data_IF_675940074547
#
_entry.id   IF_675940074547
#
_cell.length_a   1.000
_cell.length_b   1.000
_cell.length_c   1.000
_cell.angle_alpha   90.00
_cell.angle_beta   90.00
_cell.angle_gamma   90.00
#
_symmetry.space_group_name_H-M   'P 1'
#
loop_
_entity.id
_entity.type
_entity.pdbx_description
1 polymer ?
#
# COMPACT_ATOMS: atom_id res chain seq x y z
N UNK A 1 -25.70 0.46 23.69
CA UNK A 1 -24.49 1.62 23.15
C UNK A 1 -23.53 1.36 21.95
N UNK A 2 -23.04 0.08 22.67
CA UNK A 2 -21.71 -0.40 21.03
C UNK A 2 -22.91 -0.62 19.78
N UNK A 3 -24.10 -1.47 19.77
CA UNK A 3 -25.17 -1.16 18.83
C UNK A 3 -25.52 -0.27 18.39
N UNK A 4 -25.11 1.11 18.65
CA UNK A 4 -25.59 2.22 18.24
C UNK A 4 -24.62 3.15 17.29
N UNK A 5 -22.96 2.76 17.60
CA UNK A 5 -22.36 3.07 16.80
C UNK A 5 -22.06 2.42 15.92
N UNK A 6 -22.82 0.76 15.79
CA UNK A 6 -22.74 0.82 14.16
C UNK A 6 -24.10 0.98 14.16
N UNK A 7 -25.35 1.38 14.60
CA UNK A 7 -26.47 1.19 13.95
C UNK A 7 -26.92 2.85 13.15
N UNK A 8 -25.45 3.84 12.88
CA UNK A 8 -25.59 4.29 11.42
C UNK A 8 -25.44 3.55 9.96
N UNK A 9 -27.24 3.36 9.68
CA UNK A 9 -26.88 2.64 8.01
C UNK A 9 -25.87 3.07 7.79
N UNK A 10 -24.87 2.57 7.66
CA UNK A 10 -23.72 3.15 6.39
C UNK A 10 -23.92 3.07 4.77
N UNK A 11 -24.00 4.28 4.56
CA UNK A 11 -24.87 4.03 3.14
C UNK A 11 -24.34 2.88 2.79
N UNK A 12 -25.12 1.75 2.18
CA UNK A 12 -24.50 0.56 2.03
C UNK A 12 -23.74 0.76 0.43
N UNK A 13 -22.50 1.12 0.78
CA UNK A 13 -21.56 0.82 -0.20
C UNK A 13 -21.89 0.04 -1.94
N UNK A 14 -22.02 1.32 -2.75
CA UNK A 14 -22.43 0.65 -4.21
C UNK A 14 -21.41 -0.47 -4.47
N UNK A 15 -22.44 -1.27 -5.37
CA UNK A 15 -21.71 -2.55 -5.65
C UNK A 15 -20.50 -2.49 -6.18
N UNK A 16 -20.19 -1.16 -7.58
CA UNK A 16 -19.20 -0.62 -7.61
C UNK A 16 -17.80 -0.14 -6.76
N UNK A 17 -17.77 0.43 -5.74
CA UNK A 17 -17.35 0.63 -4.59
C UNK A 17 -16.73 -0.91 -3.79
N UNK A 18 -17.63 -1.63 -3.74
CA UNK A 18 -17.38 -2.96 -3.37
C UNK A 18 -16.28 -3.71 -3.38
N UNK A 19 -16.54 -3.71 -5.25
CA UNK A 19 -15.49 -3.99 -6.09
C UNK A 19 -14.32 -3.78 -6.00
N UNK A 20 -14.24 -2.37 -5.67
CA UNK A 20 -13.07 -1.33 -5.57
C UNK A 20 -12.23 -1.64 -4.40
N UNK A 21 -13.45 -1.88 -3.19
CA UNK A 21 -12.81 -2.05 -1.76
C UNK A 21 -11.97 -3.76 -2.09
N UNK A 22 -12.83 -4.63 -2.13
CA UNK A 22 -11.89 -5.86 -2.82
C UNK A 22 -10.98 -5.80 -3.38
N UNK A 23 -10.81 -5.34 -4.55
CA UNK A 23 -9.49 -5.68 -5.32
C UNK A 23 -8.49 -5.02 -4.33
N UNK A 24 -8.93 -3.80 -3.32
CA UNK A 24 -7.65 -3.17 -3.35
C UNK A 24 -7.01 -3.72 -2.20
N UNK A 25 -8.07 -4.48 -1.19
CA UNK A 25 -7.43 -5.39 0.33
C UNK A 25 -6.92 -6.82 -0.39
N UNK A 26 -7.32 -7.40 -1.63
CA UNK A 26 -6.59 -8.44 -1.82
C UNK A 26 -5.33 -8.62 -2.43
N UNK A 27 -5.45 -7.24 -3.11
CA UNK A 27 -3.59 -6.73 -3.69
C UNK A 27 -2.78 -6.64 -2.84
N UNK A 28 -3.48 -5.92 -1.40
CA UNK A 28 -2.81 -5.01 -0.47
C UNK A 28 -2.22 -5.80 0.55
N UNK A 29 -2.99 -6.86 0.61
CA UNK A 29 -2.65 -8.49 2.13
C UNK A 29 -2.10 -9.32 1.23
N UNK A 30 -1.63 -9.79 -0.92
CA UNK A 30 -0.65 -10.13 -1.16
C UNK A 30 0.89 -9.45 -0.84
N UNK A 31 0.49 -8.17 -1.06
CA UNK A 31 1.72 -7.48 -0.99
C UNK A 31 2.43 -7.27 0.28
N UNK A 32 1.55 -7.17 1.64
CA UNK A 32 1.61 -6.90 3.10
C UNK A 32 2.43 -8.91 3.04
N UNK A 33 2.10 -9.91 2.59
CA UNK A 33 2.68 -11.03 2.80
C UNK A 33 3.71 -11.33 2.53
N UNK A 34 3.94 -10.94 1.53
CA UNK A 34 5.41 -10.81 0.75
C UNK A 34 6.19 -10.06 1.24
N UNK A 35 5.98 -8.51 1.51
CA UNK A 35 6.89 -7.74 2.25
C UNK A 35 7.87 -8.48 3.50
N UNK A 36 6.62 -8.58 4.32
CA UNK A 36 7.33 -8.94 5.65
C UNK A 36 7.95 -10.09 5.81
N UNK A 37 6.93 -11.51 5.15
CA UNK A 37 7.87 -12.80 5.49
C UNK A 37 7.70 -13.43 4.19
N UNK A 38 7.94 -12.52 2.84
CA UNK A 38 8.46 -12.86 2.09
C UNK A 38 9.88 -12.45 1.33
N UNK A 39 9.75 -11.54 1.37
CA UNK A 39 11.23 -10.36 1.26
C UNK A 39 12.12 -10.42 2.91
N UNK A 40 11.59 -9.93 3.63
CA UNK A 40 12.59 -9.96 5.06
C UNK A 40 12.66 -11.08 5.29
N UNK A 41 11.69 -11.80 5.92
CA UNK A 41 12.11 -13.53 6.36
C UNK A 41 12.32 -13.94 5.55
N UNK A 42 12.48 -14.07 3.90
CA UNK A 42 13.60 -14.93 3.33
C UNK A 42 15.29 -14.26 3.50
N UNK A 43 15.30 -13.26 3.14
CA UNK A 43 16.26 -12.73 3.71
C UNK A 43 16.91 -12.60 5.16
N UNK A 44 16.47 -13.10 5.85
CA UNK A 44 17.04 -12.65 7.26
C UNK A 44 17.13 -14.74 7.98
N UNK A 45 16.06 -15.50 7.24
CA UNK A 45 16.05 -17.33 7.99
C UNK A 45 16.36 -17.96 6.75
N UNK A 46 16.65 -17.56 5.54
CA UNK A 46 16.53 -18.73 4.82
C UNK A 46 17.75 -18.74 3.93
N UNK A 47 18.13 -17.22 3.79
CA UNK A 47 19.69 -16.74 3.46
C UNK A 47 20.59 -16.12 4.01
N UNK A 48 20.59 -16.37 4.82
CA UNK A 48 21.34 -15.48 6.26
C UNK A 48 21.82 -14.28 6.02
N UNK A 49 20.90 -13.31 5.41
CA UNK A 49 21.54 -12.45 5.14
C UNK A 49 22.02 -11.47 5.78
N UNK A 50 22.78 -10.73 5.79
CA UNK A 50 23.40 -9.32 6.82
C UNK A 50 22.53 -8.50 7.12
N UNK A 51 22.48 -7.68 8.53
CA UNK A 51 21.20 -6.69 8.57
C UNK A 51 21.22 -5.60 7.94
N UNK A 52 22.89 -5.46 7.51
CA UNK A 52 22.91 -4.20 6.17
C UNK A 52 22.37 -4.77 4.97
N UNK A 53 22.12 -5.62 4.71
CA UNK A 53 21.27 -6.06 3.32
C UNK A 53 20.23 -6.47 3.52
N UNK A 54 19.68 -6.57 4.33
CA UNK A 54 18.41 -6.61 4.91
C UNK A 54 17.57 -5.19 4.78
N UNK A 55 18.10 -4.72 5.02
CA UNK A 55 17.93 -2.71 5.49
C UNK A 55 17.95 -2.30 4.41
N UNK A 56 19.18 -2.60 3.34
CA UNK A 56 19.30 -2.03 2.05
C UNK A 56 18.06 -2.72 1.05
N UNK A 57 17.39 -3.68 0.97
CA UNK A 57 16.21 -4.29 0.72
C UNK A 57 15.32 -3.47 0.62
N UNK A 58 15.26 -3.56 2.13
CA UNK A 58 13.87 -2.54 2.32
C UNK A 58 14.24 -1.08 2.01
N UNK A 59 15.05 -0.21 2.19
CA UNK A 59 15.05 0.75 1.84
C UNK A 59 15.45 0.88 -0.25
N UNK A 60 15.56 0.49 -0.46
CA UNK A 60 15.54 -0.01 -2.06
C UNK A 60 14.41 -0.09 -2.34
N UNK A 61 13.48 -1.00 -1.78
CA UNK A 61 12.18 -1.25 -2.20
C UNK A 61 11.20 0.01 -1.97
N UNK A 62 11.59 0.32 -0.59
CA UNK A 62 10.34 1.93 -0.51
C UNK A 62 10.97 2.86 -0.99
N UNK A 63 12.34 3.11 -2.40
CA UNK A 63 12.83 3.98 -2.87
C UNK A 63 11.82 3.97 -4.45
N UNK A 64 11.47 2.16 -4.80
CA UNK A 64 10.62 2.07 -5.70
C UNK A 64 9.39 1.70 -5.22
N UNK A 65 8.97 1.90 -4.50
CA UNK A 65 7.56 2.28 -3.95
C UNK A 65 7.18 3.84 -4.57
N UNK A 66 8.18 4.58 -4.33
CA UNK A 66 7.96 6.02 -4.91
C UNK A 66 7.71 6.18 -6.40
N UNK A 67 9.09 5.20 -7.18
CA UNK A 67 9.22 5.20 -8.30
C UNK A 67 7.66 4.70 -9.25
N UNK A 68 7.08 4.08 -8.32
CA UNK A 68 6.21 3.27 -8.58
C UNK A 68 5.04 4.03 -8.90
N UNK A 69 4.63 4.83 -7.65
CA UNK A 69 3.74 5.24 -7.27
C UNK A 69 3.38 6.76 -8.72
N UNK A 70 4.63 7.03 -8.88
CA UNK A 70 4.52 7.99 -10.18
C UNK A 70 4.14 7.76 -11.29
N UNK A 71 5.23 6.17 -11.46
CA UNK A 71 4.85 5.82 -12.76
C UNK A 71 3.36 5.09 -13.16
N UNK A 72 3.00 4.33 -11.95
CA UNK A 72 1.70 4.29 -11.77
C UNK A 72 0.24 5.16 -11.73
N UNK A 73 0.38 6.41 -11.35
CA UNK A 73 -0.40 8.18 -11.56
C UNK A 73 -0.07 8.15 -12.78
N UNK A 74 0.80 8.29 -13.47
CA UNK A 74 1.24 8.36 -15.21
C UNK A 74 0.70 7.46 -15.94
N UNK A 75 0.70 6.30 -15.78
CA UNK A 75 -0.04 5.36 -16.49
C UNK A 75 -1.52 5.37 -16.34
N UNK A 76 -1.81 5.71 -15.37
CA UNK A 76 -3.81 5.59 -15.17
C UNK A 76 -4.09 7.12 -15.64
N UNK A 77 -3.35 8.17 -15.64
CA UNK A 77 -3.69 9.20 -16.51
C UNK A 77 -3.61 9.26 -18.20
N UNK A 78 -2.75 8.59 -18.86
CA UNK A 78 -2.25 8.05 -19.80
C UNK A 78 -3.27 6.96 -20.88
N UNK A 79 -3.36 5.58 -20.08
CA UNK A 79 -4.18 4.72 -20.46
C UNK A 79 -5.38 4.40 -19.46
N UNK A 80 -6.05 5.29 -18.70
CA UNK A 80 -7.44 4.93 -17.61
C UNK A 80 -7.61 3.56 -16.97
N UNK A 81 -8.36 3.99 -16.03
CA UNK A 81 -8.59 2.92 -14.90
C UNK A 81 -8.11 1.36 -15.36
N UNK A 82 -8.76 0.69 -15.95
CA UNK A 82 -8.87 -0.35 -16.74
C UNK A 82 -7.77 -1.01 -16.94
N UNK A 83 -6.90 -0.43 -18.20
CA UNK A 83 -5.58 -0.86 -18.48
C UNK A 83 -4.86 -0.60 -17.24
N UNK A 84 -4.82 0.36 -16.95
CA UNK A 84 -3.68 0.84 -15.42
C UNK A 84 -3.80 -0.59 -14.29
N UNK A 85 -5.42 -1.06 -13.82
CA UNK A 85 -5.53 -2.30 -13.18
C UNK A 85 -4.61 -3.13 -13.50
N UNK A 86 -5.37 -3.59 -15.23
CA UNK A 86 -4.25 -5.07 -15.89
C UNK A 86 -3.05 -4.82 -15.65
N UNK A 87 -2.35 -3.72 -15.98
CA UNK A 87 -0.91 -4.09 -15.76
C UNK A 87 -0.52 -4.38 -14.50
N UNK A 88 -1.10 -3.64 -13.46
CA UNK A 88 -1.09 -3.89 -12.13
C UNK A 88 -0.94 -5.31 -11.48
N UNK A 89 -1.90 -5.87 -12.49
CA UNK A 89 -2.01 -7.16 -11.97
C UNK A 89 -1.08 -7.84 -12.53
N UNK A 90 -0.88 -7.90 -13.38
CA UNK A 90 0.48 -8.60 -14.31
C UNK A 90 1.98 -8.29 -13.84
N UNK A 91 1.90 -7.02 -13.46
CA UNK A 91 3.35 -6.44 -13.02
C UNK A 91 3.33 -7.35 -11.55
N UNK A 92 2.62 -7.32 -10.82
CA UNK A 92 2.66 -8.10 -9.41
C UNK A 92 2.91 -9.36 -9.50
N UNK A 93 2.01 -10.67 -10.76
CA UNK A 93 2.41 -11.54 -11.10
C UNK A 93 3.80 -12.12 -11.64
N UNK A 94 4.03 -10.65 -12.38
CA UNK A 94 5.38 -10.89 -13.04
C UNK A 94 6.57 -11.13 -11.88
N UNK A 95 6.07 -10.53 -11.32
CA UNK A 95 7.29 -9.92 -10.22
C UNK A 95 7.41 -10.97 -9.29
N UNK A 96 5.99 -11.92 -8.39
CA UNK A 96 6.19 -12.99 -7.78
C UNK A 96 7.08 -14.32 -8.48
N UNK A 97 6.13 -14.40 -10.42
CA UNK A 97 7.14 -15.59 -10.96
C UNK A 97 8.82 -15.37 -10.72
N UNK A 98 8.96 -14.48 -11.45
CA UNK A 98 10.47 -13.52 -11.17
C UNK A 98 11.10 -14.17 -10.12
N UNK A 99 10.48 -14.10 -9.15
CA UNK A 99 11.48 -13.83 -7.39
C UNK A 99 10.98 -15.57 -7.47
N UNK A 100 10.03 -16.32 -7.72
CA UNK A 100 10.21 -17.99 -7.59
C UNK A 100 11.22 -18.62 -8.35
N UNK A 101 11.21 -18.22 -9.34
CA UNK A 101 12.46 -18.94 -10.95
C UNK A 101 13.78 -18.26 -10.39
N UNK A 102 14.40 -17.58 -10.29
CA UNK A 102 15.28 -16.95 -9.86
C UNK A 102 16.06 -16.78 -8.77
N UNK A 103 15.09 -16.88 -7.64
CA UNK A 103 14.94 -16.22 -5.72
C UNK A 103 16.03 -16.95 -5.06
N UNK A 104 16.81 -17.71 -6.03
CA UNK A 104 17.61 -18.78 -4.77
C UNK A 104 18.91 -17.96 -4.33
N UNK A 105 19.54 -16.63 -4.43
CA UNK A 105 20.90 -16.28 -4.17
C UNK A 105 19.94 -15.03 -3.78
N UNK A 106 20.83 -14.35 -2.64
CA UNK A 106 20.36 -13.31 -1.71
C UNK A 106 20.07 -12.20 -2.96
N UNK A 107 21.18 -11.86 -3.83
CA UNK A 107 21.41 -11.02 -4.89
C UNK A 107 19.95 -11.00 -5.40
N UNK A 108 19.42 -11.89 -6.53
CA UNK A 108 17.72 -11.96 -6.84
C UNK A 108 16.58 -11.88 -5.90
N UNK A 109 16.69 -12.01 -4.33
CA UNK A 109 15.50 -11.74 -3.47
C UNK A 109 16.06 -10.04 -2.93
N UNK A 110 16.94 -9.85 -3.34
CA UNK A 110 17.03 -8.36 -3.16
C UNK A 110 16.80 -7.45 -4.54
N UNK A 111 16.91 -7.63 -5.67
CA UNK A 111 16.29 -7.52 -6.96
C UNK A 111 15.03 -7.74 -7.02
N UNK A 112 14.42 -8.48 -6.57
CA UNK A 112 12.85 -9.54 -5.75
C UNK A 112 12.51 -8.20 -5.11
N UNK A 113 12.77 -7.68 -4.04
CA UNK A 113 12.43 -6.80 -3.54
C UNK A 113 11.96 -5.31 -4.39
N UNK A 114 12.82 -4.56 -5.13
CA UNK A 114 12.87 -3.48 -5.39
C UNK A 114 12.05 -3.72 -6.84
N UNK A 115 11.83 -5.08 -7.31
CA UNK A 115 10.46 -4.99 -8.22
C UNK A 115 9.22 -4.95 -7.61
N UNK A 116 9.36 -5.66 -6.17
CA UNK A 116 8.35 -5.61 -5.79
C UNK A 116 7.54 -4.56 -5.01
N UNK A 117 8.75 -3.47 -4.77
CA UNK A 117 8.39 -2.03 -4.41
C UNK A 117 8.21 -1.52 -5.48
N UNK A 118 8.41 -1.89 -6.85
CA UNK A 118 8.36 -0.63 -8.12
C UNK A 118 6.51 -1.30 -8.26
N UNK A 119 6.30 -2.77 -8.26
CA UNK A 119 4.71 -3.54 -8.34
C UNK A 119 3.50 -2.43 -7.50
N UNK A 120 4.05 -2.49 -6.07
CA UNK A 120 3.18 -1.83 -4.94
C UNK A 120 3.14 -0.54 -5.10
N UNK A 121 4.15 0.23 -5.25
CA UNK A 121 4.09 1.55 -6.08
C UNK A 121 2.80 1.60 -7.25
N UNK A 122 3.04 1.01 -8.21
CA UNK A 122 2.41 1.22 -9.36
C UNK A 122 0.73 0.96 -9.47
N UNK A 123 0.53 0.09 -8.23
CA UNK A 123 -0.80 -0.42 -7.85
C UNK A 123 -1.51 0.62 -6.58
N UNK A 124 -0.55 1.64 -6.21
CA UNK A 124 -1.55 2.35 -5.26
C UNK A 124 -2.03 3.51 -6.05
N UNK A 125 -2.40 4.36 -7.28
CA UNK A 125 -3.93 4.98 -7.88
C UNK A 125 -4.85 3.82 -7.06
N UNK A 126 -5.03 2.88 -7.15
CA UNK A 126 -6.08 1.70 -7.20
C UNK A 126 -6.70 2.25 -5.65
N UNK A 127 -6.23 2.83 -4.80
CA UNK A 127 -6.57 3.39 -3.24
C UNK A 127 -6.63 4.73 -3.84
N UNK A 128 -5.83 5.51 -3.74
CA UNK A 128 -5.82 6.93 -4.07
C UNK A 128 -6.98 7.76 -5.24
N UNK A 129 -6.78 6.81 -6.44
CA UNK A 129 -7.43 7.61 -7.37
C UNK A 129 -8.67 6.65 -7.69
N UNK A 130 -8.81 5.92 -8.05
CA UNK A 130 -9.99 5.36 -8.45
C UNK A 130 -11.10 5.73 -7.91
N UNK A 131 -11.56 5.79 -6.54
CA UNK A 131 -12.42 6.55 -5.90
C UNK A 131 -13.31 7.60 -6.42
N UNK A 132 -12.85 8.62 -7.10
CA UNK A 132 -13.13 9.80 -8.07
C UNK A 132 -13.94 9.25 -9.50
N UNK A 133 -13.18 8.06 -9.93
CA UNK A 133 -13.74 7.72 -10.91
C UNK A 133 -15.48 6.90 -10.62
N UNK A 134 -15.64 6.74 -9.74
CA UNK A 134 -17.11 6.02 -8.84
C UNK A 134 -17.96 7.10 -8.98
N UNK A 135 -17.57 8.31 -8.05
CA UNK A 135 -18.18 9.37 -7.55
C UNK A 135 -17.78 10.49 -7.48
N UNK A 136 -18.88 11.46 -7.44
CA UNK A 136 -18.41 13.07 -7.50
C UNK A 136 -19.26 13.84 -5.74
N UNK A 137 -19.63 12.52 -5.18
CA UNK A 137 -20.61 13.27 -4.05
C UNK A 137 -19.63 12.71 -3.09
N UNK A 138 -19.12 14.00 -2.35
CA UNK A 138 -18.41 14.02 -1.10
C UNK A 138 -18.78 12.92 -0.05
N UNK A 139 -20.09 12.45 0.20
CA UNK A 139 -19.86 12.06 1.16
C UNK A 139 -20.25 10.15 1.24
N UNK A 140 -20.02 9.89 -0.38
CA UNK A 140 -19.64 8.56 -0.69
C UNK A 140 -18.33 8.02 -0.73
N UNK A 141 -17.77 9.57 -1.63
CA UNK A 141 -16.35 9.47 -1.90
C UNK A 141 -15.60 9.27 -0.25
N UNK A 142 -16.16 9.94 0.94
CA UNK A 142 -15.55 9.87 2.18
C UNK A 142 -15.66 7.78 2.21
N UNK A 143 -16.72 7.68 2.53
CA UNK A 143 -16.98 6.37 2.75
C UNK A 143 -16.40 5.27 2.14
N UNK A 144 -16.18 5.64 0.65
CA UNK A 144 -15.42 4.78 0.15
C UNK A 144 -13.64 4.47 0.70
N UNK A 145 -13.51 6.14 0.44
CA UNK A 145 -12.40 6.32 1.32
C UNK A 145 -11.64 5.69 2.97
N UNK A 146 -12.83 5.79 3.93
CA UNK A 146 -12.68 5.51 5.03
C UNK A 146 -13.12 3.39 5.35
N UNK A 147 -13.74 3.21 4.16
CA UNK A 147 -13.79 1.47 3.60
C UNK A 147 -11.92 1.07 3.02
N UNK A 148 -11.69 1.41 2.13
CA UNK A 148 -9.99 1.40 2.13
C UNK A 148 -9.10 1.44 2.91
N UNK A 149 -9.11 2.48 3.24
CA UNK A 149 -8.40 2.51 4.95
C UNK A 149 -8.27 1.39 5.72
N UNK A 150 -9.88 0.91 5.98
CA UNK A 150 -10.14 0.02 7.30
C UNK A 150 -9.32 -1.36 6.50
N UNK A 151 -10.29 -1.43 5.31
CA UNK A 151 -9.64 -2.79 4.64
C UNK A 151 -7.62 -2.55 4.61
N UNK A 152 -7.68 -1.70 4.11
CA UNK A 152 -5.95 -1.82 3.93
C UNK A 152 -5.07 -1.92 5.45
N UNK A 153 -5.66 -1.90 6.83
CA UNK A 153 -5.04 -2.03 7.67
C UNK A 153 -5.55 -3.24 8.22
N UNK A 154 -6.68 -3.83 7.75
CA UNK A 154 -7.20 -5.14 8.01
C UNK A 154 -5.62 -6.33 7.51
N UNK A 155 -5.72 -5.48 5.95
CA UNK A 155 -4.43 -6.68 5.14
C UNK A 155 -3.07 -6.02 5.75
N UNK A 156 -2.73 -5.34 7.06
CA UNK A 156 -1.21 -5.77 7.60
C UNK A 156 -1.37 -6.56 8.57
N UNK A 157 -2.54 -6.67 9.38
CA UNK A 157 -2.74 -7.87 10.15
C UNK A 157 -2.87 -9.11 9.46
N UNK A 158 -3.85 -9.20 8.52
CA UNK A 158 -3.86 -10.88 8.01
C UNK A 158 -2.54 -10.97 6.86
N UNK A 159 -2.52 -9.96 5.81
CA UNK A 159 -1.12 -10.36 5.33
C UNK A 159 0.12 -11.18 6.23
N UNK A 160 0.99 -10.54 7.11
CA UNK A 160 1.67 -11.32 8.08
C UNK A 160 1.25 -12.31 8.48
N UNK A 161 0.44 -12.65 8.76
CA UNK A 161 -0.27 -13.76 10.15
C UNK A 161 -0.25 -14.70 8.29
N UNK A 162 -0.94 -14.95 7.57
CA UNK A 162 -1.31 -15.34 6.73
C UNK A 162 0.03 -16.06 6.05
N UNK A 163 0.99 -15.02 5.79
CA UNK A 163 2.45 -15.62 5.38
C UNK A 163 3.46 -16.49 6.39
N UNK A 164 3.11 -16.17 7.63
CA UNK A 164 3.55 -16.79 8.99
C UNK A 164 3.25 -18.50 8.30
N UNK A 165 1.85 -18.34 8.62
CA UNK A 165 1.31 -19.91 8.64
C UNK A 165 1.75 -20.96 7.33
N UNK A 166 2.06 -20.06 6.02
CA UNK A 166 2.59 -20.58 4.66
C UNK A 166 4.01 -20.64 5.13
N UNK A 167 4.85 -19.76 5.69
CA UNK A 167 6.14 -19.93 6.16
C UNK A 167 6.56 -21.49 6.86
N UNK A 168 5.74 -21.21 8.12
CA UNK A 168 5.51 -22.55 9.01
C UNK A 168 5.16 -23.77 8.17
N UNK A 169 4.76 -24.29 7.00
CA UNK A 169 4.38 -25.04 6.73
C UNK A 169 5.20 -25.44 5.44
N UNK A 170 6.10 -24.55 5.20
CA UNK A 170 6.94 -24.71 3.47
C UNK A 170 7.46 -23.86 4.00
N UNK A 171 7.58 -22.88 3.30
CA UNK A 171 9.09 -21.92 3.29
C UNK A 171 8.44 -20.46 3.24
N UNK A 172 9.25 -19.44 3.88
CA UNK A 172 9.48 -18.03 3.37
C UNK A 172 8.93 -17.66 1.49
N UNK A 173 10.08 -18.26 0.95
CA UNK A 173 9.41 -18.20 -0.95
C UNK A 173 8.45 -18.23 -1.28
N UNK A 174 7.84 -19.30 -0.10
CA UNK A 174 6.04 -19.97 -1.09
C UNK A 174 4.74 -19.23 -0.74
N UNK A 175 5.20 -18.07 0.13
CA UNK A 175 4.76 -16.73 0.37
C UNK A 175 4.15 -15.92 -1.08
N UNK A 176 4.99 -16.02 -1.77
CA UNK A 176 5.23 -16.02 -3.00
C UNK A 176 4.19 -16.26 -3.97
N UNK A 177 3.95 -17.41 -3.82
CA UNK A 177 2.82 -18.00 -4.58
C UNK A 177 1.55 -17.43 -3.35
N UNK A 178 1.60 -17.19 -2.68
CA UNK A 178 0.56 -16.61 -1.75
C UNK A 178 -0.44 -15.68 -2.64
N UNK A 179 0.75 -14.35 -2.29
CA UNK A 179 0.81 -13.22 -3.27
C UNK A 179 0.09 -13.59 -4.64
N UNK A 180 0.57 -14.41 -5.33
CA UNK A 180 -0.31 -14.46 -6.92
C UNK A 180 -1.48 -15.01 -7.12
N UNK A 181 -1.59 -15.50 -5.92
CA UNK A 181 -3.45 -16.10 -5.60
C UNK A 181 -4.05 -15.02 -4.80
N UNK A 182 -3.66 -13.91 -4.41
CA UNK A 182 -4.41 -12.83 -3.90
C UNK A 182 -4.18 -11.97 -5.05
N UNK A 183 -3.32 -11.89 -5.90
CA UNK A 183 -3.26 -10.88 -7.15
C UNK A 183 -4.40 -11.77 -8.44
N UNK A 184 -4.62 -12.69 -8.38
CA UNK A 184 -5.66 -13.33 -9.31
C UNK A 184 -6.61 -13.37 -8.14
N UNK A 185 -7.16 -14.02 -7.62
CA UNK A 185 -8.48 -13.24 -6.90
C UNK A 185 -8.89 -11.84 -6.98
N UNK A 186 -7.61 -11.08 -6.81
CA UNK A 186 -7.73 -9.23 -7.22
C UNK A 186 -8.56 -9.14 -8.80
N UNK A 187 -7.66 -10.13 -9.65
CA UNK A 187 -8.23 -9.65 -10.85
C UNK A 187 -10.12 -9.78 -11.12
N UNK A 188 -10.56 -11.17 -10.33
CA UNK A 188 -11.87 -11.37 -10.31
C UNK A 188 -12.60 -10.77 -9.55
N UNK A 189 -12.14 -10.22 -8.73
CA UNK A 189 -12.87 -9.10 -7.60
C UNK A 189 -12.52 -7.44 -8.75
N UNK A 190 -11.88 -7.15 -8.94
CA UNK A 190 -11.85 -6.23 -10.30
C UNK A 190 -12.23 -6.39 -11.61
N UNK A 191 -12.71 -7.59 -11.98
CA UNK A 191 -13.37 -7.77 -13.16
C UNK A 191 -14.96 -6.88 -13.29
N UNK A 192 -15.79 -7.05 -12.32
CA UNK A 192 -16.81 -6.13 -12.23
C UNK A 192 -16.74 -4.83 -11.74
N UNK A 193 -15.62 -4.43 -11.56
CA UNK A 193 -15.07 -2.87 -11.51
C UNK A 193 -15.23 -2.16 -12.94
N UNK A 194 -16.33 -1.52 -12.72
CA UNK A 194 -16.60 -0.44 -14.58
C UNK A 194 -16.66 1.26 -13.69
N UNK A 195 -15.43 2.07 -14.01
CA UNK A 195 -15.54 3.16 -13.94
C UNK A 195 -16.57 4.20 -14.76
N UNK A 196 -17.51 4.82 -14.13
CA UNK A 196 -18.41 5.75 -15.37
C UNK A 196 -17.78 6.39 -16.48
N UNK A 197 -17.96 5.62 -17.53
CA UNK A 197 -17.18 6.53 -18.57
C UNK A 197 -17.43 7.58 -18.96
N UNK A 198 -18.50 8.74 -18.48
CA UNK A 198 -18.26 10.12 -18.60
C UNK A 198 -17.24 10.71 -17.74
N UNK A 199 -16.98 10.03 -16.39
CA UNK A 199 -15.66 10.68 -15.62
C UNK A 199 -14.73 10.77 -16.23
N UNK A 200 -14.27 9.29 -16.83
CA UNK A 200 -13.15 8.83 -17.60
C UNK A 200 -13.04 10.23 -18.17
N UNK A 201 -13.77 10.18 -19.36
CA UNK A 201 -14.07 11.54 -20.60
C UNK A 201 -14.04 12.72 -20.46
N UNK A 202 -14.42 12.94 -18.63
CA UNK A 202 -14.59 14.38 -17.90
C UNK A 202 -12.76 14.38 -17.34
N UNK A 203 -12.59 13.77 -17.19
CA UNK A 203 -10.97 13.84 -15.86
C UNK A 203 -9.49 13.53 -17.59
N UNK A 204 -10.04 13.16 -18.70
CA UNK A 204 -9.15 12.93 -19.77
C UNK A 204 -9.36 14.62 -20.29
N UNK A 205 -10.47 15.20 -20.29
CA UNK A 205 -10.57 16.58 -20.90
C UNK A 205 -9.96 17.51 -19.49
N UNK A 206 -10.20 17.38 -18.14
CA UNK A 206 -9.31 17.89 -17.29
C UNK A 206 -7.67 17.98 -17.37
N UNK A 207 -7.48 17.19 -18.05
CA UNK A 207 -6.03 16.72 -18.07
C UNK A 207 -5.36 17.52 -19.25
N UNK A 208 -6.66 17.35 -20.08
CA UNK A 208 -5.52 17.78 -21.33
C UNK A 208 -5.73 19.60 -21.58
N UNK A 209 -6.60 19.86 -20.64
CA UNK A 209 -6.60 21.43 -20.58
C UNK A 209 -5.94 22.33 -19.49
N UNK A 210 -5.35 21.21 -18.95
CA UNK A 210 -4.47 21.40 -17.42
C UNK A 210 -2.86 21.48 -18.60
N UNK A 211 -2.38 20.32 -19.20
CA UNK A 211 -1.55 20.44 -20.02
C UNK A 211 -1.75 21.36 -21.38
N UNK A 212 -2.65 21.65 -21.48
CA UNK A 212 -2.85 23.18 -22.70
C UNK A 212 -2.71 24.41 -22.10
N UNK A 213 -2.99 24.58 -20.97
CA UNK A 213 -2.69 25.46 -20.07
C UNK A 213 -1.35 25.76 -19.43
N UNK A 214 -0.58 24.38 -19.35
CA UNK A 214 0.86 24.47 -18.53
C UNK A 214 2.01 24.56 -19.91
N UNK A 215 1.32 24.01 -21.19
CA UNK A 215 1.74 24.28 -22.48
C UNK A 215 2.06 25.97 -22.82
N UNK A 216 0.82 26.48 -22.46
CA UNK A 216 1.20 28.51 -22.52
C UNK A 216 1.54 29.27 -21.80
N UNK A 217 1.51 28.32 -20.80
CA UNK A 217 2.71 29.55 -19.76
C UNK A 217 4.30 28.51 -19.85
N UNK A 218 4.24 27.35 -20.49
CA UNK A 218 5.70 26.79 -20.44
C UNK A 218 6.13 26.52 -21.98
N UNK A 219 6.09 27.84 -22.35
CA UNK A 219 7.18 27.52 -23.98
C UNK A 219 8.54 27.44 -23.74
N UNK A 220 8.89 26.60 -22.83
CA UNK A 220 10.19 26.03 -22.13
C UNK A 220 10.44 25.58 -21.34
N UNK A 221 9.96 24.07 -20.88
CA UNK A 221 10.52 23.66 -19.54
C UNK A 221 9.71 22.02 -19.72
N UNK A 222 11.28 20.97 -19.84
CA UNK A 222 11.06 19.75 -19.72
C UNK A 222 10.10 19.02 -18.89
N UNK A 223 9.03 17.96 -19.31
CA UNK A 223 8.25 17.50 -18.04
C UNK A 223 8.92 16.96 -16.77
N UNK A 224 10.04 17.05 -16.76
CA UNK A 224 10.53 16.70 -15.50
C UNK A 224 10.65 17.87 -14.84
N UNK A 225 11.23 19.39 -15.16
CA UNK A 225 11.33 20.58 -14.98
C UNK A 225 9.81 20.90 -13.68
N UNK A 226 8.54 20.64 -14.60
CA UNK A 226 7.74 20.86 -14.09
C UNK A 226 7.12 20.02 -12.79
N UNK A 227 7.80 18.66 -12.78
CA UNK A 227 7.39 17.70 -11.67
C UNK A 227 8.26 18.34 -10.34
N UNK A 228 9.60 18.95 -11.08
CA UNK A 228 9.90 19.08 -9.85
C UNK A 228 10.29 20.46 -9.17
N UNK A 229 9.54 21.67 -10.42
CA UNK A 229 9.06 22.77 -9.59
C UNK A 229 7.43 22.45 -8.92
N UNK A 230 6.60 21.92 -9.22
CA UNK A 230 5.35 21.42 -8.16
C UNK A 230 5.91 20.49 -7.12
N UNK A 231 7.27 19.84 -7.00
CA UNK A 231 7.58 19.43 -5.75
C UNK A 231 7.98 20.29 -5.17
N UNK A 232 8.61 21.27 -5.62
CA UNK A 232 9.42 22.18 -4.48
C UNK A 232 8.34 22.97 -4.14
N UNK A 233 7.46 23.45 -4.86
CA UNK A 233 6.17 24.80 -4.69
C UNK A 233 5.57 23.70 -3.22
N UNK A 234 5.51 22.62 -3.46
CA UNK A 234 4.62 21.54 -2.18
C UNK A 234 5.20 21.84 -1.23
N UNK A 235 6.51 21.18 -1.08
CA UNK A 235 7.18 21.83 0.17
C UNK A 235 7.52 22.66 0.87
N UNK A 236 7.66 23.82 -0.36
CA UNK A 236 8.13 24.95 0.15
C UNK A 236 6.49 25.38 0.85
N UNK A 237 5.02 25.11 0.95
CA UNK A 237 4.29 25.51 1.44
C UNK A 237 3.90 24.64 2.65
N UNK A 238 4.16 23.10 2.59
CA UNK A 238 3.85 22.76 4.08
C UNK A 238 5.08 23.22 5.27
N UNK A 239 6.19 23.72 4.54
CA UNK A 239 7.09 24.28 5.80
C UNK A 239 7.06 26.01 5.83
N UNK A 240 6.50 26.37 4.74
CA UNK A 240 5.30 27.70 5.54
C UNK A 240 4.41 28.06 6.42
N UNK A 241 3.57 26.92 6.51
CA UNK A 241 3.07 26.93 7.65
C UNK A 241 3.17 26.08 8.98
N UNK A 242 3.54 26.48 9.49
CA UNK A 242 4.10 26.03 11.14
C UNK A 242 3.18 24.68 11.75
N UNK A 243 2.07 24.55 11.38
CA UNK A 243 0.92 23.51 11.56
C UNK A 243 1.56 22.35 10.57
N UNK A 244 1.76 22.14 9.42
CA UNK A 244 1.75 21.62 8.71
C UNK A 244 3.31 20.98 8.87
N UNK A 245 4.16 21.98 8.80
CA UNK A 245 5.50 22.10 9.15
C UNK A 245 5.76 20.51 10.31
N UNK A 246 4.90 20.84 11.49
CA UNK A 246 4.94 20.23 12.78
C UNK A 246 4.16 18.84 12.63
N UNK A 247 2.99 18.76 11.86
CA UNK A 247 2.14 17.25 11.22
C UNK A 247 3.19 16.66 10.50
N UNK A 248 3.82 17.02 9.59
CA UNK A 248 5.15 16.54 8.99
C UNK A 248 5.99 16.17 9.22
N UNK A 249 6.46 16.70 10.11
CA UNK A 249 7.66 16.03 11.11
C UNK A 249 7.48 15.34 12.22
N UNK A 250 6.39 14.93 12.51
CA UNK A 250 5.97 14.48 13.90
C UNK A 250 5.46 13.09 12.80
N UNK A 251 4.66 13.00 11.51
CA UNK A 251 4.53 11.52 10.60
C UNK A 251 5.99 11.65 10.37
N UNK A 252 6.40 12.35 9.48
CA UNK A 252 8.31 11.36 9.21
C UNK A 252 8.83 10.92 10.00
N UNK A 253 9.01 11.80 11.16
CA UNK A 253 9.86 10.97 12.48
C UNK A 253 9.14 9.80 12.56
N UNK A 254 7.71 9.33 13.32
CA UNK A 254 7.67 8.33 13.10
C UNK A 254 7.56 7.58 12.09
N UNK A 255 7.38 7.47 10.80
CA UNK A 255 7.35 6.39 9.69
C UNK A 255 8.99 6.29 9.81
N UNK A 256 9.78 7.35 9.89
CA UNK A 256 11.60 7.41 10.08
C UNK A 256 11.76 5.46 11.06
N UNK A 257 11.30 6.22 12.38
CA UNK A 257 11.58 5.40 13.27
C UNK A 257 11.09 3.64 12.80
N UNK A 258 9.96 3.96 12.66
CA UNK A 258 9.26 2.46 12.26
C UNK A 258 9.85 1.75 10.50
N UNK A 259 10.28 2.95 9.62
CA UNK A 259 11.07 1.65 8.87
C UNK A 259 12.34 1.29 8.91
N UNK A 260 12.82 1.75 10.30
CA UNK A 260 14.53 1.44 10.59
C UNK A 260 14.02 0.30 12.21
N UNK A 261 12.94 0.25 11.94
CA UNK A 261 12.49 -1.36 13.15
C UNK A 261 12.10 -2.10 12.41
N UNK A 262 12.08 -2.52 11.23
CA UNK A 262 10.99 -3.63 10.51
C UNK A 262 12.10 -4.64 10.30
N UNK A 263 13.11 -4.28 9.41
CA UNK A 263 14.32 -5.28 9.46
C UNK A 263 15.14 -5.48 10.69
N UNK A 264 15.31 -5.03 11.92
CA UNK A 264 15.66 -5.34 12.64
C UNK A 264 14.94 -6.14 13.65
N UNK A 265 13.85 -5.70 13.75
CA UNK A 265 12.46 -6.60 14.00
C UNK A 265 12.74 -8.54 13.91
N UNK A 266 13.33 -8.98 12.66
CA UNK A 266 13.45 -9.87 12.24
C UNK A 266 14.10 -10.39 12.54
N UNK A 267 15.90 -9.79 12.54
CA UNK A 267 17.11 -10.41 13.20
C UNK A 267 16.73 -10.33 14.78
N UNK A 268 15.96 -9.29 15.65
CA UNK A 268 15.72 -9.87 17.16
C UNK A 268 14.79 -11.18 16.98
N UNK A 269 14.26 -11.53 16.67
CA UNK A 269 13.43 -12.76 16.71
C UNK A 269 14.38 -13.94 16.66
N UNK A 270 15.04 -13.67 15.28
CA UNK A 270 16.07 -14.85 14.96
C UNK A 270 17.00 -15.10 15.96
N UNK A 271 18.22 -13.85 16.15
CA UNK A 271 19.30 -14.23 17.07
C UNK A 271 19.23 -14.05 18.73
N UNK A 272 17.70 -12.99 18.87
CA UNK A 272 17.53 -13.06 20.54
C UNK A 272 16.49 -13.58 21.24
N UNK A 273 15.69 -13.99 20.64
CA UNK A 273 14.53 -14.78 20.72
C UNK A 273 14.56 -16.30 20.38
N UNK A 274 15.31 -16.68 19.07
CA UNK A 274 15.72 -17.88 18.74
C UNK A 274 14.35 -18.91 17.91
N UNK A 275 13.41 -17.63 17.40
CA UNK A 275 12.55 -18.26 17.23
C UNK A 275 12.14 -18.66 15.64
N UNK A 276 11.49 -19.03 14.74
CA UNK A 276 10.89 -19.42 13.52
C UNK A 276 10.70 -17.87 12.51
N UNK A 277 10.12 -17.95 11.50
CA UNK A 277 10.36 -17.09 10.84
C UNK A 277 8.67 -16.71 10.53
N UNK A 278 7.77 -17.82 11.19
CA UNK A 278 6.27 -17.82 11.50
C UNK A 278 5.71 -16.63 12.26
N UNK A 279 7.10 -16.42 13.63
CA UNK A 279 6.67 -16.03 14.95
C UNK A 279 6.62 -14.17 14.10
N UNK A 280 7.50 -14.30 13.21
CA UNK A 280 7.05 -12.67 12.30
C UNK A 280 5.70 -12.20 12.05
N UNK A 281 5.20 -13.15 11.71
CA UNK A 281 3.65 -12.92 11.41
C UNK A 281 2.65 -13.05 12.37
N UNK A 282 2.94 -13.61 13.79
CA UNK A 282 2.01 -13.63 14.40
C UNK A 282 2.26 -13.13 15.13
N UNK A 283 3.52 -12.39 15.69
CA UNK A 283 3.32 -11.13 16.60
C UNK A 283 2.84 -9.93 16.01
N UNK A 284 3.39 -9.54 14.71
CA UNK A 284 2.66 -8.52 13.86
C UNK A 284 1.13 -8.73 13.77
N UNK A 285 0.35 -9.82 14.09
CA UNK A 285 -0.96 -10.21 14.28
C UNK A 285 -1.35 -9.70 15.27
N UNK A 286 -0.36 -10.04 16.36
CA UNK A 286 -0.49 -9.46 17.97
C UNK A 286 -0.81 -8.40 18.43
N UNK A 287 -0.04 -7.50 17.69
CA UNK A 287 0.24 -5.95 17.83
C UNK A 287 -1.14 -5.53 17.29
N UNK A 288 -1.20 -6.06 15.47
CA UNK A 288 -2.12 -5.10 14.88
C UNK A 288 -3.77 -5.38 15.62
N UNK A 289 -4.19 -6.57 16.52
CA UNK A 289 -5.04 -6.86 17.42
C UNK A 289 -4.89 -6.20 18.53
N UNK A 290 -4.20 -5.76 19.23
CA UNK A 290 -4.05 -4.79 20.37
C UNK A 290 -4.25 -3.33 19.98
N UNK A 291 -3.54 -2.94 18.92
CA UNK A 291 -4.03 -1.70 18.41
C UNK A 291 -5.79 -1.19 18.02
N UNK A 292 -6.18 -2.08 17.32
CA UNK A 292 -8.00 -2.46 17.24
C UNK A 292 -8.62 -2.12 19.06
N UNK A 293 -8.21 -3.21 19.31
CA UNK A 293 -8.54 -3.12 20.61
C UNK A 293 -8.17 -1.71 21.63
N UNK A 294 -6.95 -1.35 21.29
CA UNK A 294 -6.92 0.27 21.87
C UNK A 294 -7.50 1.13 21.07
N UNK A 295 -7.82 0.94 20.16
CA UNK A 295 -8.57 2.30 19.29
C UNK A 295 -10.25 1.83 19.67
N UNK A 296 -10.61 0.65 20.22
CA UNK A 296 -11.78 0.79 20.57
C UNK A 296 -12.48 1.11 21.84
N UNK A 297 -11.12 1.17 22.44
CA UNK A 297 -10.93 1.29 24.18
C UNK A 297 -10.83 3.15 23.78
N UNK A 298 -10.20 3.61 23.17
CA UNK A 298 -10.04 4.66 23.34
C UNK A 298 -11.67 5.36 22.48
N UNK A 299 -12.04 5.08 21.69
CA UNK A 299 -13.57 5.62 21.12
C UNK A 299 -14.93 5.23 22.50
N UNK A 300 -14.69 4.24 23.48
CA UNK A 300 -15.31 4.07 24.30
C UNK A 300 -15.13 4.82 25.70
N UNK A 301 -13.70 5.45 25.89
CA UNK A 301 -13.78 6.16 26.82
C UNK A 301 -13.85 7.80 26.78
N UNK A 302 -13.44 8.06 25.27
CA UNK A 302 -14.04 9.00 24.83
C UNK A 302 -15.78 9.70 24.99
N UNK A 303 -16.08 8.51 24.96
CA UNK A 303 -17.71 8.80 24.68
C UNK A 303 -18.40 8.50 26.09
N UNK A 304 -17.63 8.44 27.05
CA UNK A 304 -17.97 8.28 28.79
C UNK A 304 -18.28 9.94 28.95
N UNK A 305 -19.65 10.39 29.35
CA UNK A 305 -20.26 10.96 29.93
C UNK A 305 -19.64 11.20 31.23
N UNK A 306 -18.85 12.62 31.30
CA UNK A 306 -18.41 12.87 32.54
C UNK A 306 -17.03 13.39 32.92
N UNK A 307 -16.33 13.92 31.58
CA UNK A 307 -15.04 15.06 31.71
C UNK A 307 -15.28 16.30 30.89
N UNK A 308 -15.48 17.24 31.85
CA UNK A 308 -15.43 18.74 31.52
C UNK A 308 -14.33 19.35 30.44
#
# INVERSE_FOLDING_TARGET
>A
MLASLFSKPQSSLSAQAKHLVAMRFLIYTGFQTSYFIGVIGTLTYADDASVVATSLAVLFMNVFVILGSFAGGAALDAWGPRRHFLLSIVGALATGAAILVFGSATGIVLLGAVLLGFALGFAQPIATSYPAYLTDDPVELKDINSAIAMFSNVSIIVGPTLGGFVAAATSSRAVFVLMMIFTVLALVAGWGFRPQAGRVAARESDLAESGATASTASQSSNPSTFACVTFATSIKTVFTNSVLALLFCIIFLSNFGYGAFDPLESFFYRDVLHVGVEWMGWLSSASGVGAVLGAVAALTLAAAPGQP
#
